data_IF_901649985445
#
_entry.id   IF_901649985445
#
_cell.length_a   1.000
_cell.length_b   1.000
_cell.length_c   1.000
_cell.angle_alpha   90.00
_cell.angle_beta   90.00
_cell.angle_gamma   90.00
#
_symmetry.space_group_name_H-M   'P 1'
#
loop_
_entity.id
_entity.type
_entity.pdbx_description
1 polymer ?
#
# COMPACT_ATOMS: atom_id res chain seq x y z
N UNK A 1 9.50 50.08 28.43
CA UNK A 1 8.95 49.39 26.96
C UNK A 1 10.01 48.04 27.37
N UNK A 2 11.14 48.06 27.68
CA UNK A 2 12.05 47.70 27.79
C UNK A 2 12.22 46.27 28.39
N UNK A 3 11.62 46.30 29.72
CA UNK A 3 11.73 45.29 30.58
C UNK A 3 10.57 44.09 30.17
N UNK A 4 9.44 44.55 29.29
CA UNK A 4 8.58 43.19 29.53
C UNK A 4 9.44 42.15 27.79
N UNK A 5 9.63 43.29 27.31
CA UNK A 5 10.73 42.12 26.03
C UNK A 5 12.21 41.19 26.97
N UNK A 6 12.67 41.84 28.06
CA UNK A 6 13.58 41.08 28.14
C UNK A 6 13.16 40.10 28.73
N UNK A 7 11.86 39.75 29.75
CA UNK A 7 10.56 39.03 30.10
C UNK A 7 10.16 37.76 29.14
N UNK A 8 9.68 37.99 27.90
CA UNK A 8 9.27 37.23 26.67
C UNK A 8 10.64 36.93 25.82
N UNK A 9 11.76 37.41 25.85
CA UNK A 9 12.82 36.52 25.45
C UNK A 9 13.42 35.33 26.45
N UNK A 10 12.93 35.55 27.63
CA UNK A 10 13.45 34.57 29.14
C UNK A 10 12.61 33.73 28.30
N UNK A 11 11.29 33.82 28.42
CA UNK A 11 10.16 32.87 28.04
C UNK A 11 10.14 32.20 26.82
N UNK A 12 10.86 32.54 26.17
CA UNK A 12 10.80 32.55 25.11
C UNK A 12 11.93 30.97 25.26
N UNK A 13 12.91 31.53 25.29
CA UNK A 13 14.33 30.74 25.72
C UNK A 13 13.63 29.30 26.66
N UNK A 14 12.89 29.81 27.70
CA UNK A 14 13.09 28.85 28.30
C UNK A 14 11.99 27.35 27.68
N UNK A 15 10.60 28.32 27.12
CA UNK A 15 9.92 27.27 26.68
C UNK A 15 10.47 26.63 25.17
N UNK A 16 11.49 27.17 24.64
CA UNK A 16 12.68 26.16 23.38
C UNK A 16 13.88 25.20 24.44
N UNK A 17 14.23 25.60 25.25
CA UNK A 17 14.56 24.58 25.99
C UNK A 17 13.56 23.47 26.44
N UNK A 18 13.08 23.41 27.01
CA UNK A 18 11.60 22.48 27.18
C UNK A 18 11.19 21.73 26.45
N UNK A 19 11.09 22.21 24.70
CA UNK A 19 11.08 21.79 23.73
C UNK A 19 11.96 20.69 23.00
N UNK A 20 13.08 20.93 23.15
CA UNK A 20 14.18 20.10 22.73
C UNK A 20 14.11 19.24 23.77
N UNK A 21 13.81 19.09 25.11
CA UNK A 21 14.19 17.97 26.09
C UNK A 21 13.03 17.19 26.03
N UNK A 22 11.76 17.59 25.11
CA UNK A 22 11.20 16.34 24.41
C UNK A 22 11.51 15.62 23.19
N UNK A 23 12.08 16.40 22.61
CA UNK A 23 12.86 16.01 20.78
C UNK A 23 13.98 14.82 21.35
N UNK A 24 14.63 14.73 22.00
CA UNK A 24 15.56 14.15 22.51
C UNK A 24 15.24 12.93 23.41
N UNK A 25 14.10 12.96 23.87
CA UNK A 25 13.50 11.99 24.42
C UNK A 25 12.86 10.95 23.78
N UNK A 26 12.94 11.02 22.34
CA UNK A 26 12.51 10.26 21.52
C UNK A 26 13.48 9.65 20.38
N UNK A 27 13.92 8.73 21.53
CA UNK A 27 14.86 7.38 20.49
C UNK A 27 14.69 7.21 19.22
N UNK A 28 14.33 7.42 18.22
CA UNK A 28 14.21 7.04 17.02
C UNK A 28 14.85 5.27 16.75
N UNK A 29 15.92 5.32 17.44
CA UNK A 29 17.05 4.10 17.09
C UNK A 29 16.88 2.97 17.69
N UNK A 30 15.34 2.87 18.91
CA UNK A 30 15.20 1.54 19.42
C UNK A 30 14.39 0.70 18.68
N UNK A 31 14.32 -0.57 18.55
CA UNK A 31 13.47 -1.56 18.08
C UNK A 31 11.95 -1.55 17.85
N UNK A 32 11.42 -1.60 17.18
CA UNK A 32 9.50 -1.38 17.22
C UNK A 32 9.29 -2.22 18.55
N UNK A 33 8.91 -2.00 19.32
CA UNK A 33 8.16 -2.53 20.24
C UNK A 33 6.95 -3.60 20.04
N UNK A 34 7.42 -4.55 20.78
CA UNK A 34 6.09 -5.89 20.39
C UNK A 34 4.62 -5.12 20.55
N UNK A 35 4.65 -4.39 21.33
CA UNK A 35 3.54 -3.60 21.12
C UNK A 35 2.49 -2.84 20.04
N UNK A 36 3.64 -2.08 19.21
CA UNK A 36 3.51 -1.75 18.05
C UNK A 36 3.43 -2.64 17.11
N UNK A 37 3.98 -3.83 17.41
CA UNK A 37 4.22 -4.61 16.09
C UNK A 37 2.53 -5.38 16.32
N UNK A 38 2.19 -5.81 17.54
CA UNK A 38 0.60 -5.77 17.61
C UNK A 38 -0.27 -5.09 17.13
N UNK A 39 -0.13 -3.78 17.32
CA UNK A 39 -1.03 -2.51 16.68
C UNK A 39 -1.13 -2.74 15.49
N UNK A 40 0.26 -2.56 15.24
CA UNK A 40 -0.04 -3.16 13.60
C UNK A 40 -0.77 -3.90 12.70
N UNK A 41 -1.10 -5.43 13.52
CA UNK A 41 -1.03 -6.42 12.72
C UNK A 41 -2.68 -6.24 12.99
N UNK A 42 -3.06 -5.89 14.27
CA UNK A 42 -4.80 -5.81 14.12
C UNK A 42 -5.13 -4.57 12.98
N UNK A 43 -3.98 -3.57 13.00
CA UNK A 43 -4.64 -2.45 11.70
C UNK A 43 -4.71 -3.21 10.23
N UNK A 44 -3.90 -4.31 10.47
CA UNK A 44 -3.21 -5.16 8.66
C UNK A 44 -4.56 -6.29 8.83
N UNK A 45 -5.14 -6.86 9.84
CA UNK A 45 -5.99 -8.07 9.33
C UNK A 45 -7.24 -7.83 9.11
N UNK A 46 -8.07 -6.58 9.20
CA UNK A 46 -9.04 -6.33 8.27
C UNK A 46 -9.06 -6.09 6.85
N UNK A 47 -7.21 -5.26 6.49
CA UNK A 47 -7.16 -4.93 5.53
C UNK A 47 -7.13 -6.36 4.61
N UNK A 48 -5.99 -7.44 5.33
CA UNK A 48 -5.62 -8.48 4.88
C UNK A 48 -6.63 -9.33 4.13
N UNK A 49 -8.01 -9.28 5.15
CA UNK A 49 -9.34 -10.56 4.89
C UNK A 49 -9.90 -9.61 3.46
N UNK A 50 -10.00 -8.01 3.55
CA UNK A 50 -10.28 -7.65 2.42
C UNK A 50 -9.69 -7.99 1.12
N UNK A 51 -8.52 -7.70 1.27
CA UNK A 51 -7.56 -7.75 -0.06
C UNK A 51 -8.12 -9.35 -0.43
N UNK A 52 -7.98 -10.52 0.39
CA UNK A 52 -7.99 -11.95 0.38
C UNK A 52 -9.38 -12.38 -0.53
N UNK A 53 -9.98 -11.90 -0.21
CA UNK A 53 -11.74 -11.78 -0.92
C UNK A 53 -11.54 -11.04 -2.31
N UNK A 54 -11.02 -9.82 -2.06
CA UNK A 54 -10.58 -9.01 -3.78
C UNK A 54 -9.78 -9.97 -4.74
N UNK A 55 -8.92 -10.90 -3.92
CA UNK A 55 -8.31 -11.52 -4.89
C UNK A 55 -8.65 -12.76 -5.22
N UNK A 56 -9.66 -13.27 -4.35
CA UNK A 56 -10.57 -14.58 -4.71
C UNK A 56 -11.30 -14.52 -6.06
N UNK A 57 -11.97 -13.26 -5.86
CA UNK A 57 -13.22 -12.48 -6.50
C UNK A 57 -12.66 -12.42 -8.18
N UNK A 58 -11.45 -11.56 -7.96
CA UNK A 58 -10.69 -11.32 -9.47
C UNK A 58 -10.67 -12.52 -10.14
N UNK A 59 -9.68 -13.29 -9.36
CA UNK A 59 -8.91 -14.85 -9.96
C UNK A 59 -10.40 -15.19 -10.63
N UNK A 60 -11.77 -15.39 -9.85
CA UNK A 60 -12.73 -16.53 -10.65
C UNK A 60 -13.17 -15.41 -11.68
N UNK A 61 -12.81 -14.19 -11.66
CA UNK A 61 -13.75 -13.18 -12.55
C UNK A 61 -12.36 -13.21 -14.22
N UNK A 62 -11.29 -13.51 -14.07
CA UNK A 62 -10.27 -13.53 -14.52
C UNK A 62 -10.15 -14.24 -15.49
N UNK A 63 -10.51 -15.66 -14.86
CA UNK A 63 -10.95 -17.42 -15.85
C UNK A 63 -11.64 -16.80 -17.01
N UNK A 64 -13.18 -16.40 -16.15
CA UNK A 64 -14.25 -15.97 -17.37
C UNK A 64 -13.89 -15.51 -18.26
N UNK A 65 -12.64 -14.19 -17.87
CA UNK A 65 -12.53 -12.58 -19.17
C UNK A 65 -11.25 -13.78 -19.96
N UNK A 66 -10.23 -14.51 -19.48
CA UNK A 66 -9.56 -15.45 -20.43
C UNK A 66 -10.14 -16.28 -21.52
N UNK A 67 -11.21 -17.07 -20.77
CA UNK A 67 -12.49 -17.51 -21.57
C UNK A 67 -12.83 -16.96 -22.77
N UNK A 68 -13.24 -15.64 -22.26
CA UNK A 68 -14.00 -14.74 -23.62
C UNK A 68 -13.05 -14.38 -24.67
N UNK A 69 -11.54 -13.77 -24.12
CA UNK A 69 -10.54 -13.64 -25.24
C UNK A 69 -9.97 -14.96 -25.72
N UNK A 70 -10.12 -16.05 -25.48
CA UNK A 70 -9.67 -17.56 -25.96
C UNK A 70 -10.58 -17.28 -27.27
N UNK A 71 -12.25 -17.27 -26.64
CA UNK A 71 -13.16 -17.72 -27.38
C UNK A 71 -12.71 -16.38 -29.08
N UNK A 72 -12.46 -14.78 -28.09
CA UNK A 72 -12.25 -13.95 -29.33
C UNK A 72 -11.07 -14.09 -30.58
N UNK A 73 -10.11 -15.01 -29.46
CA UNK A 73 -8.77 -15.01 -30.84
C UNK A 73 -9.49 -16.59 -31.45
N UNK A 74 -9.44 -17.44 -31.58
CA UNK A 74 -10.28 -18.66 -32.78
C UNK A 74 -11.11 -17.90 -33.26
N UNK A 75 -12.09 -17.04 -32.55
CA UNK A 75 -13.66 -16.65 -33.86
C UNK A 75 -12.81 -15.25 -34.56
N UNK A 76 -11.99 -15.07 -34.40
CA UNK A 76 -11.22 -13.34 -34.91
C UNK A 76 -11.20 -13.55 -36.29
N UNK A 77 -10.80 -15.41 -37.10
CA UNK A 77 -11.00 -15.70 -38.18
C UNK A 77 -10.49 -14.13 -39.44
N UNK A 78 -9.53 -14.34 -39.93
CA UNK A 78 -9.19 -13.54 -40.68
C UNK A 78 -8.79 -11.61 -40.45
N UNK A 79 -9.28 -11.68 -39.28
CA UNK A 79 -9.55 -9.76 -38.87
C UNK A 79 -8.26 -10.04 -38.18
N UNK A 80 -7.56 -9.07 -38.49
CA UNK A 80 -5.96 -8.80 -37.40
C UNK A 80 -6.40 -8.20 -36.31
N UNK A 81 -7.06 -7.09 -36.23
CA UNK A 81 -7.87 -5.98 -35.20
C UNK A 81 -8.43 -7.02 -34.09
N UNK A 82 -9.25 -7.89 -34.32
CA UNK A 82 -10.05 -8.79 -33.55
C UNK A 82 -8.97 -9.83 -32.30
N UNK A 83 -8.10 -10.37 -33.40
CA UNK A 83 -6.82 -10.97 -32.79
C UNK A 83 -6.26 -10.03 -31.91
N UNK A 84 -5.61 -9.32 -32.46
CA UNK A 84 -4.60 -8.49 -31.17
C UNK A 84 -6.04 -7.83 -30.04
N UNK A 85 -6.93 -7.00 -30.52
CA UNK A 85 -7.82 -7.21 -28.90
C UNK A 85 -7.56 -8.12 -27.91
N UNK A 86 -8.40 -9.37 -28.87
CA UNK A 86 -8.33 -10.85 -27.79
C UNK A 86 -7.01 -10.70 -27.23
N UNK A 87 -5.95 -10.62 -27.51
CA UNK A 87 -4.65 -10.62 -27.35
C UNK A 87 -4.16 -9.74 -25.80
N UNK A 88 -4.44 -8.09 -26.14
CA UNK A 88 -4.74 -7.54 -25.26
C UNK A 88 -5.16 -8.28 -24.12
N UNK A 89 -6.73 -8.12 -24.38
CA UNK A 89 -7.36 -8.59 -23.32
C UNK A 89 -6.50 -9.99 -22.14
N UNK A 90 -6.28 -10.72 -22.48
CA UNK A 90 -5.83 -11.51 -21.81
C UNK A 90 -4.30 -10.90 -21.24
N UNK A 91 -3.74 -10.08 -22.48
CA UNK A 91 -2.67 -9.74 -21.52
C UNK A 91 -2.66 -8.77 -20.32
N UNK A 92 -3.52 -7.70 -20.25
CA UNK A 92 -4.28 -7.25 -19.16
C UNK A 92 -4.81 -7.93 -17.80
N UNK A 93 -5.25 -9.30 -18.44
CA UNK A 93 -6.02 -9.99 -16.88
C UNK A 93 -4.37 -10.87 -16.34
N UNK A 94 -3.62 -11.28 -17.71
CA UNK A 94 -2.37 -11.97 -16.77
C UNK A 94 -1.52 -10.80 -15.58
N UNK A 95 -1.25 -9.38 -16.47
CA UNK A 95 -0.96 -8.68 -15.39
C UNK A 95 -1.40 -8.12 -14.67
N UNK A 96 -2.66 -8.19 -14.11
CA UNK A 96 -3.54 -7.81 -13.16
C UNK A 96 -3.65 -8.82 -12.13
N UNK A 97 -3.60 -10.10 -12.41
CA UNK A 97 -3.29 -11.51 -11.77
C UNK A 97 -1.83 -11.12 -10.85
N UNK A 98 -0.83 -10.67 -11.50
CA UNK A 98 0.73 -11.22 -11.37
C UNK A 98 0.66 -9.93 -10.20
N UNK A 99 -0.21 -8.50 -10.62
CA UNK A 99 -0.17 -7.52 -9.31
C UNK A 99 -1.07 -8.03 -8.22
N UNK A 100 -1.63 -8.11 -8.08
CA UNK A 100 -2.60 -8.85 -7.30
C UNK A 100 -2.07 -10.36 -6.39
N UNK A 101 -1.18 -10.80 -7.13
CA UNK A 101 -0.67 -12.21 -6.68
C UNK A 101 0.71 -11.54 -5.92
N UNK A 102 1.36 -10.84 -6.59
CA UNK A 102 2.45 -9.92 -6.12
C UNK A 102 2.47 -8.92 -4.48
N UNK A 103 1.21 -8.67 -4.18
CA UNK A 103 0.79 -7.41 -3.35
C UNK A 103 1.11 -8.28 -1.78
N UNK A 104 0.72 -8.91 -1.55
CA UNK A 104 1.98 -9.69 -0.16
C UNK A 104 3.41 -9.46 -0.06
N UNK A 105 3.92 -9.69 -1.13
CA UNK A 105 5.35 -9.57 -1.19
C UNK A 105 5.33 -8.38 -0.86
N UNK A 106 5.32 -6.89 -1.35
CA UNK A 106 5.35 -6.10 -0.79
C UNK A 106 4.86 -5.24 0.34
N UNK A 107 3.86 -5.57 0.88
CA UNK A 107 3.33 -5.78 2.27
C UNK A 107 4.23 -6.09 3.12
N UNK A 108 4.80 -8.20 2.87
CA UNK A 108 5.68 -8.20 3.92
C UNK A 108 7.10 -7.29 4.04
N UNK A 109 7.57 -6.80 2.62
CA UNK A 109 8.71 -6.12 2.60
C UNK A 109 8.54 -5.02 3.00
N UNK A 110 7.19 -4.17 3.25
CA UNK A 110 7.60 -2.83 3.82
C UNK A 110 7.41 -3.11 5.61
N UNK A 111 6.62 -4.37 5.83
CA UNK A 111 6.86 -4.98 7.40
C UNK A 111 7.64 -5.69 8.31
N UNK A 112 8.47 -6.48 7.26
CA UNK A 112 10.04 -7.10 7.77
C UNK A 112 11.10 -6.59 7.51
#
# INVERSE_FOLDING_TARGET
MKQKHLALLGLVFFVTVIAVQFVLAVDFNQPISTQDKATFDQILTPVMKIYNMAKYISTAIAVVVLLFAGIGFITSAGNPGKREQAKNIAMYVIIGLVIIWAAPLVVNFIVG
#
